data_IF_790923179725
#
_entry.id   IF_790923179725
#
_cell.length_a   1.000
_cell.length_b   1.000
_cell.length_c   1.000
_cell.angle_alpha   90.00
_cell.angle_beta   90.00
_cell.angle_gamma   90.00
#
_symmetry.space_group_name_H-M   'P 1'
#
loop_
_entity.id
_entity.type
_entity.pdbx_description
1 polymer ?
#
# COMPACT_ATOMS: atom_id res chain seq x y z
N UNK A 1 25.35 24.09 -39.32
CA UNK A 1 25.73 22.69 -40.10
C UNK A 1 26.93 22.79 -40.10
N UNK A 2 27.17 22.08 -38.68
CA UNK A 2 28.77 20.96 -38.59
C UNK A 2 27.87 19.58 -38.15
N UNK A 3 28.28 18.89 -39.65
CA UNK A 3 28.16 17.07 -39.07
C UNK A 3 28.75 16.30 -37.93
N UNK A 4 27.81 15.25 -37.23
CA UNK A 4 28.00 14.43 -36.69
C UNK A 4 29.10 13.17 -36.96
N UNK A 5 30.21 12.96 -36.57
CA UNK A 5 31.15 11.99 -36.48
C UNK A 5 30.50 11.00 -35.80
N UNK A 6 30.01 9.47 -36.67
CA UNK A 6 29.77 8.12 -36.39
C UNK A 6 31.32 7.69 -35.79
N UNK A 7 30.93 7.30 -34.78
CA UNK A 7 32.14 6.43 -33.97
C UNK A 7 31.68 4.57 -34.67
N UNK A 8 32.42 4.78 -35.34
CA UNK A 8 32.55 2.80 -36.06
C UNK A 8 32.97 1.80 -34.82
N UNK A 9 31.89 0.81 -35.26
CA UNK A 9 31.28 -0.07 -33.92
C UNK A 9 32.39 -0.94 -34.38
N UNK A 10 34.00 -0.90 -34.41
CA UNK A 10 34.65 -1.92 -35.38
C UNK A 10 36.00 -2.24 -33.96
N UNK A 11 35.72 -2.34 -32.95
CA UNK A 11 36.90 -2.77 -31.90
C UNK A 11 36.52 -3.63 -30.73
N UNK A 12 35.49 -3.73 -30.43
CA UNK A 12 34.37 -5.11 -29.15
C UNK A 12 34.08 -5.87 -30.01
N UNK A 13 34.91 -6.84 -30.43
CA UNK A 13 33.34 -8.00 -31.11
C UNK A 13 33.83 -9.45 -31.95
N UNK A 14 35.37 -9.34 -31.98
CA UNK A 14 35.47 -10.40 -33.00
C UNK A 14 35.57 -12.48 -32.07
N UNK A 15 35.47 -12.41 -31.09
CA UNK A 15 34.91 -13.58 -30.70
C UNK A 15 33.84 -13.78 -29.48
N UNK A 16 33.14 -12.81 -29.76
CA UNK A 16 31.60 -13.22 -28.99
C UNK A 16 30.86 -14.33 -29.84
N UNK A 17 29.93 -15.41 -29.08
CA UNK A 17 29.09 -16.46 -29.76
C UNK A 17 28.48 -15.60 -30.38
N UNK A 18 27.63 -15.92 -31.44
CA UNK A 18 26.63 -15.86 -31.90
C UNK A 18 25.05 -15.41 -31.54
N UNK A 19 24.93 -15.70 -30.28
CA UNK A 19 23.96 -15.57 -29.51
C UNK A 19 24.32 -13.90 -28.64
N UNK A 20 25.36 -13.70 -28.13
CA UNK A 20 25.43 -12.46 -27.75
C UNK A 20 25.67 -11.86 -28.56
N UNK A 21 26.40 -11.82 -29.97
CA UNK A 21 26.29 -10.81 -31.19
C UNK A 21 24.89 -10.46 -31.08
N UNK A 22 24.07 -10.98 -31.38
CA UNK A 22 22.73 -10.75 -31.92
C UNK A 22 21.75 -10.08 -30.49
N UNK A 23 22.31 -10.54 -29.10
CA UNK A 23 21.47 -9.57 -28.02
C UNK A 23 22.44 -8.05 -28.15
N UNK A 24 23.80 -8.21 -28.37
CA UNK A 24 23.82 -6.96 -28.18
C UNK A 24 23.37 -5.58 -29.62
N UNK A 25 23.44 -6.11 -30.52
CA UNK A 25 22.55 -5.58 -31.37
C UNK A 25 21.29 -5.00 -31.18
N UNK A 26 20.46 -5.84 -30.57
CA UNK A 26 19.02 -5.68 -30.73
C UNK A 26 19.01 -5.03 -29.44
N UNK A 27 19.74 -5.19 -27.78
CA UNK A 27 19.81 -4.04 -27.25
C UNK A 27 20.09 -2.61 -27.31
N UNK A 28 20.62 -2.38 -28.66
CA UNK A 28 20.99 -1.23 -28.95
C UNK A 28 20.20 -0.47 -29.94
N UNK A 29 19.06 -1.84 -30.53
CA UNK A 29 18.33 -1.21 -31.05
C UNK A 29 17.04 -1.46 -30.39
N UNK A 30 17.15 -0.93 -29.35
CA UNK A 30 15.24 -0.66 -28.79
C UNK A 30 14.69 0.50 -29.32
N UNK A 31 13.89 0.39 -30.28
CA UNK A 31 12.78 0.72 -30.16
C UNK A 31 12.32 1.09 -29.11
N UNK A 32 11.37 2.59 -29.16
CA UNK A 32 11.39 3.58 -27.57
C UNK A 32 10.95 2.69 -27.05
N UNK A 33 11.38 2.71 -25.80
CA UNK A 33 11.30 2.28 -24.41
C UNK A 33 10.57 2.74 -24.28
N UNK A 34 9.23 2.12 -23.90
CA UNK A 34 7.91 3.20 -23.42
C UNK A 34 7.13 2.63 -22.46
N UNK A 35 5.74 3.20 -22.35
CA UNK A 35 4.40 2.99 -21.02
C UNK A 35 3.98 1.29 -21.78
N UNK A 36 3.68 1.57 -23.17
CA UNK A 36 3.18 0.65 -23.82
C UNK A 36 3.53 -0.74 -23.90
N UNK A 37 4.73 -0.89 -23.37
CA UNK A 37 6.03 -2.30 -23.74
C UNK A 37 5.38 -2.90 -22.52
N UNK A 38 5.55 -4.40 -22.34
CA UNK A 38 5.18 -5.46 -21.51
C UNK A 38 6.87 -5.61 -21.09
N UNK A 39 7.56 -4.94 -19.24
CA UNK A 39 8.71 -5.33 -19.35
C UNK A 39 8.42 -6.83 -19.33
N UNK A 40 7.68 -7.41 -18.78
CA UNK A 40 7.61 -9.26 -18.83
C UNK A 40 7.85 -10.12 -19.84
N UNK A 41 7.67 -9.29 -21.07
CA UNK A 41 7.93 -10.02 -22.68
C UNK A 41 9.53 -10.52 -22.29
N UNK A 42 10.14 -9.52 -22.03
CA UNK A 42 11.68 -10.05 -22.54
C UNK A 42 12.62 -11.10 -21.71
N UNK A 43 11.96 -11.36 -20.37
CA UNK A 43 12.17 -11.89 -19.31
C UNK A 43 12.62 -13.30 -19.91
N UNK A 44 11.65 -14.36 -21.05
CA UNK A 44 12.01 -15.24 -21.81
C UNK A 44 13.09 -15.36 -22.75
N UNK A 45 13.83 -14.35 -23.07
CA UNK A 45 14.69 -14.30 -23.57
C UNK A 45 16.10 -13.93 -22.45
N UNK A 46 16.01 -13.69 -21.08
CA UNK A 46 16.62 -14.12 -19.98
C UNK A 46 16.61 -15.21 -19.73
N UNK A 47 16.25 -16.66 -20.03
CA UNK A 47 16.09 -18.17 -19.87
C UNK A 47 14.93 -18.04 -18.85
N UNK A 48 14.48 -16.65 -18.43
CA UNK A 48 13.15 -16.67 -16.94
C UNK A 48 11.74 -17.20 -17.65
N UNK A 49 11.67 -18.77 -17.84
CA UNK A 49 10.19 -19.37 -18.36
C UNK A 49 8.57 -18.73 -17.92
N UNK A 50 7.65 -18.23 -18.62
CA UNK A 50 6.75 -18.20 -18.08
C UNK A 50 6.13 -19.17 -17.14
N UNK A 51 6.49 -20.27 -16.60
CA UNK A 51 5.98 -21.16 -15.48
C UNK A 51 6.74 -20.50 -14.01
N UNK A 52 8.08 -20.20 -14.69
CA UNK A 52 8.87 -19.38 -13.25
C UNK A 52 8.36 -18.29 -12.68
N UNK A 53 8.10 -17.55 -13.96
CA UNK A 53 7.03 -15.74 -13.19
C UNK A 53 5.91 -16.53 -12.48
N UNK A 54 5.23 -17.14 -12.98
CA UNK A 54 4.35 -18.00 -12.74
C UNK A 54 4.11 -18.17 -11.20
N UNK A 55 5.06 -19.61 -10.72
CA UNK A 55 5.47 -19.73 -9.83
C UNK A 55 6.25 -18.97 -8.90
N UNK A 56 6.28 -17.55 -9.02
CA UNK A 56 6.95 -16.91 -8.20
C UNK A 56 5.75 -16.24 -7.58
N UNK A 57 4.91 -15.59 -8.84
CA UNK A 57 3.46 -15.04 -8.22
C UNK A 57 2.92 -15.62 -7.00
N UNK A 58 2.94 -17.33 -7.39
CA UNK A 58 1.97 -18.11 -6.44
C UNK A 58 2.67 -17.67 -5.19
N UNK A 59 4.05 -17.94 -5.19
CA UNK A 59 4.88 -17.66 -3.74
C UNK A 59 4.87 -16.99 -2.97
N UNK A 60 4.60 -15.54 -3.79
CA UNK A 60 4.33 -14.48 -3.39
C UNK A 60 2.87 -14.49 -2.72
N UNK A 61 1.79 -15.19 -3.18
CA UNK A 61 0.69 -14.86 -2.25
C UNK A 61 0.81 -16.11 -1.28
N UNK A 62 1.51 -17.08 -1.48
CA UNK A 62 2.07 -17.91 -0.24
C UNK A 62 2.46 -17.36 0.94
N UNK A 63 3.23 -16.53 0.67
CA UNK A 63 3.82 -15.53 2.30
C UNK A 63 2.83 -14.65 2.33
N UNK A 64 2.16 -13.63 1.89
CA UNK A 64 1.03 -13.26 2.24
C UNK A 64 0.32 -14.21 3.00
N UNK A 65 -0.49 -15.48 3.15
CA UNK A 65 -1.08 -16.28 3.49
C UNK A 65 -0.69 -16.02 4.94
N UNK A 66 0.49 -17.02 4.66
CA UNK A 66 1.70 -17.62 5.95
C UNK A 66 1.93 -16.36 6.90
N UNK A 67 2.40 -15.24 6.19
CA UNK A 67 2.80 -14.13 6.81
C UNK A 67 1.43 -13.71 7.86
N UNK A 68 0.22 -13.17 7.25
CA UNK A 68 -0.67 -12.70 7.62
C UNK A 68 -1.83 -14.26 8.77
N UNK A 69 -1.55 -14.69 8.74
CA UNK A 69 -1.94 -16.12 9.58
C UNK A 69 -0.47 -16.14 10.73
N UNK A 70 0.46 -16.20 10.52
CA UNK A 70 1.12 -15.94 11.90
C UNK A 70 0.75 -14.70 12.62
N UNK A 71 0.64 -13.77 11.87
CA UNK A 71 0.73 -11.92 12.36
C UNK A 71 -0.97 -12.11 13.83
N UNK A 72 -1.47 -12.78 12.73
CA UNK A 72 -3.25 -13.06 13.88
C UNK A 72 -2.67 -14.11 14.98
N UNK A 73 -1.73 -15.26 14.73
CA UNK A 73 -1.59 -16.27 16.15
C UNK A 73 -0.79 -15.48 16.84
N UNK A 74 0.43 -14.75 16.61
CA UNK A 74 0.90 -13.87 17.61
C UNK A 74 0.56 -12.96 17.84
N UNK A 75 -0.35 -11.90 17.57
CA UNK A 75 -1.01 -10.97 18.11
C UNK A 75 -2.11 -11.03 18.60
N UNK A 76 -2.55 -12.58 18.66
CA UNK A 76 -3.86 -13.09 19.25
C UNK A 76 -5.63 -12.22 18.26
N UNK A 77 -5.05 -11.80 17.71
CA UNK A 77 -6.25 -10.58 17.44
C UNK A 77 -7.50 -11.62 17.05
N UNK A 78 -7.44 -12.96 16.73
CA UNK A 78 -8.72 -13.13 15.81
C UNK A 78 -9.46 -13.93 17.60
N UNK A 79 -8.36 -13.71 18.41
CA UNK A 79 -9.26 -14.82 19.35
C UNK A 79 -9.96 -13.07 20.44
N UNK A 80 -8.71 -12.23 20.14
CA UNK A 80 -9.77 -10.52 21.07
C UNK A 80 -11.18 -10.58 20.43
N UNK A 81 -11.00 -10.67 18.56
CA UNK A 81 -11.70 -10.21 18.11
C UNK A 81 -13.54 -10.96 18.62
N UNK A 82 -13.15 -12.29 18.27
CA UNK A 82 -14.20 -13.30 18.78
C UNK A 82 -14.48 -12.51 20.49
N UNK A 83 -14.07 -12.52 21.36
CA UNK A 83 -13.86 -12.40 22.42
C UNK A 83 -15.01 -11.13 22.75
N UNK A 84 -14.31 -9.93 21.95
CA UNK A 84 -14.84 -8.55 21.88
C UNK A 84 -16.59 -8.57 21.19
N UNK A 85 -16.81 -9.81 20.22
CA UNK A 85 -17.91 -9.58 19.10
C UNK A 85 -18.67 -10.64 20.31
N UNK A 86 -18.23 -11.56 21.10
CA UNK A 86 -19.04 -12.09 21.76
C UNK A 86 -19.91 -11.06 23.29
N UNK A 87 -19.00 -10.09 23.65
CA UNK A 87 -18.90 -9.12 24.94
C UNK A 87 -20.05 -8.12 23.76
N UNK A 88 -20.12 -7.65 23.07
CA UNK A 88 -20.68 -6.99 22.07
C UNK A 88 -22.07 -6.87 22.22
N UNK A 89 -22.62 -8.74 21.59
CA UNK A 89 -23.94 -9.18 21.69
C UNK A 89 -24.34 -9.59 22.89
N UNK A 90 -23.66 -9.64 24.32
CA UNK A 90 -24.47 -9.46 24.92
C UNK A 90 -24.97 -8.76 26.06
N UNK A 91 -24.29 -7.49 25.08
CA UNK A 91 -24.28 -6.05 26.22
C UNK A 91 -25.47 -5.47 24.52
N UNK A 92 -25.85 -5.73 23.47
CA UNK A 92 -26.62 -5.68 22.41
C UNK A 92 -28.31 -5.16 23.52
N UNK A 93 -28.67 -3.85 23.07
CA UNK A 93 -29.54 -3.30 23.43
C UNK A 93 -30.75 -4.23 22.57
N UNK A 94 -30.58 -4.15 21.21
CA UNK A 94 -31.65 -4.52 20.16
C UNK A 94 -30.44 -5.74 19.11
N UNK A 95 -31.52 -6.44 18.55
CA UNK A 95 -30.91 -6.92 17.02
C UNK A 95 -30.74 -6.24 16.21
N UNK A 96 -29.77 -6.71 14.98
CA UNK A 96 -29.42 -5.94 14.03
C UNK A 96 -29.96 -6.87 12.68
N UNK A 97 -30.23 -6.99 12.24
CA UNK A 97 -31.16 -7.86 11.03
C UNK A 97 -30.20 -8.52 9.96
N UNK A 98 -29.89 -9.26 9.73
CA UNK A 98 -29.45 -9.68 8.19
C UNK A 98 -29.23 -8.70 6.95
N UNK A 99 -30.43 -8.00 7.10
CA UNK A 99 -30.23 -6.66 5.88
C UNK A 99 -29.32 -5.54 6.70
N UNK A 100 -29.77 -4.86 7.54
CA UNK A 100 -28.88 -3.98 7.89
C UNK A 100 -27.46 -4.49 7.95
N UNK A 101 -26.68 -5.38 8.70
CA UNK A 101 -25.11 -5.73 8.65
C UNK A 101 -25.01 -5.88 7.13
N UNK A 102 -25.78 -6.33 5.97
CA UNK A 102 -25.43 -6.23 4.51
C UNK A 102 -24.98 -4.66 4.62
N UNK A 103 -26.09 -3.97 4.42
CA UNK A 103 -25.96 -2.63 4.42
C UNK A 103 -24.66 -1.53 5.42
N UNK A 104 -24.18 -2.52 6.49
CA UNK A 104 -23.09 -1.69 6.98
C UNK A 104 -21.97 -2.55 7.05
N UNK A 105 -22.17 -3.32 5.95
CA UNK A 105 -20.94 -3.94 5.39
C UNK A 105 -20.62 -3.40 3.99
N UNK A 106 -21.75 -2.79 3.61
CA UNK A 106 -21.36 -2.02 2.05
C UNK A 106 -21.21 -0.69 2.79
N UNK A 107 -21.27 -0.37 3.75
CA UNK A 107 -20.73 1.31 4.52
C UNK A 107 -19.78 0.91 4.92
N UNK A 108 -19.01 -0.05 5.22
CA UNK A 108 -17.88 0.02 5.37
C UNK A 108 -16.82 -0.52 4.26
N UNK A 109 -16.83 -0.69 3.28
CA UNK A 109 -16.46 -1.44 2.14
C UNK A 109 -16.26 0.08 1.66
N UNK A 110 -17.60 0.69 0.94
CA UNK A 110 -17.66 2.10 0.29
C UNK A 110 -17.02 3.54 1.26
N UNK A 111 -16.76 3.78 2.98
CA UNK A 111 -16.35 4.39 3.30
C UNK A 111 -14.94 4.03 3.82
N UNK A 112 -14.30 2.85 4.68
CA UNK A 112 -12.91 2.43 5.00
C UNK A 112 -11.88 1.63 3.66
N UNK A 113 -12.73 1.06 3.26
CA UNK A 113 -11.37 0.41 1.79
C UNK A 113 -11.82 1.34 0.49
N UNK A 114 -12.80 2.00 0.28
CA UNK A 114 -12.72 2.44 -1.00
C UNK A 114 -12.06 3.56 -1.08
N UNK A 115 -12.63 4.42 -0.15
CA UNK A 115 -12.20 5.83 0.14
C UNK A 115 -11.15 6.27 1.30
N UNK A 116 -11.14 5.38 1.79
CA UNK A 116 -10.10 5.86 3.32
C UNK A 116 -10.73 6.79 4.15
N UNK A 117 -11.85 6.70 4.42
CA UNK A 117 -12.46 8.10 5.21
C UNK A 117 -12.18 8.10 6.50
N UNK A 118 -11.39 6.99 6.97
CA UNK A 118 -11.12 6.84 8.38
C UNK A 118 -10.00 8.42 8.22
N UNK A 119 -9.18 8.72 6.93
CA UNK A 119 -8.16 9.76 7.51
C UNK A 119 -9.03 11.50 7.21
N UNK A 120 -9.22 11.77 8.11
CA UNK A 120 -9.69 13.41 8.32
C UNK A 120 -8.24 14.25 7.65
N UNK A 121 -7.04 13.97 7.75
CA UNK A 121 -6.17 13.97 7.05
C UNK A 121 -5.45 13.98 5.54
N UNK A 122 -6.40 15.18 4.46
CA UNK A 122 -6.25 15.11 3.24
C UNK A 122 -5.02 14.79 2.78
N UNK A 123 -3.91 14.82 3.33
CA UNK A 123 -2.72 14.75 2.49
C UNK A 123 -1.94 13.41 2.62
N UNK A 124 -2.61 12.75 3.94
CA UNK A 124 -2.44 11.14 4.40
C UNK A 124 -3.71 10.83 3.85
N UNK A 125 -4.63 10.79 3.08
CA UNK A 125 -5.63 9.83 2.24
C UNK A 125 -5.17 9.92 1.35
N UNK A 126 -4.84 11.41 0.58
CA UNK A 126 -4.10 10.60 -0.65
C UNK A 126 -3.29 10.24 -1.04
N UNK A 127 -2.06 10.29 -0.25
CA UNK A 127 -1.01 9.28 -0.41
C UNK A 127 -1.47 7.65 0.02
N UNK A 128 -2.39 7.78 1.00
CA UNK A 128 -3.00 6.06 1.29
C UNK A 128 -3.56 5.34 -0.04
N UNK A 129 -4.80 6.58 -0.74
CA UNK A 129 -5.44 6.36 -1.78
C UNK A 129 -4.29 5.55 -3.08
N UNK A 130 -3.18 6.78 -3.31
CA UNK A 130 -2.32 6.53 -4.35
C UNK A 130 -1.33 5.23 -3.99
N UNK A 131 -0.92 4.80 -2.92
CA UNK A 131 -0.52 3.81 -2.22
C UNK A 131 -1.16 2.22 -2.79
N UNK A 132 -2.33 2.75 -2.20
CA UNK A 132 -3.48 1.34 -2.16
C UNK A 132 -3.95 1.14 -3.96
N UNK A 133 -4.38 1.86 -4.33
CA UNK A 133 -4.54 1.64 -5.65
C UNK A 133 -3.61 1.16 -6.47
N UNK A 134 -2.56 2.56 -6.30
CA UNK A 134 -1.61 2.16 -6.96
C UNK A 134 -0.67 0.31 -7.07
N UNK A 135 -0.50 -0.18 -5.99
CA UNK A 135 -0.31 -1.92 -5.54
C UNK A 135 -1.40 -2.14 -5.94
N UNK A 136 -3.21 -2.33 -5.95
CA UNK A 136 -4.01 -3.05 -6.36
C UNK A 136 -3.93 -3.26 -8.22
N UNK A 137 -3.86 -1.86 -8.86
CA UNK A 137 -3.46 -2.10 -10.23
C UNK A 137 -2.07 -2.85 -10.37
N UNK A 138 -1.10 -2.39 -9.92
CA UNK A 138 -0.07 -2.80 -10.69
C UNK A 138 0.36 -4.17 -10.01
N UNK A 139 -0.31 -5.02 -8.98
CA UNK A 139 -0.38 -6.16 -8.55
C UNK A 139 -1.57 -7.34 -9.98
N UNK A 140 -2.42 -6.42 -10.04
CA UNK A 140 -3.26 -7.01 -10.65
C UNK A 140 -3.16 -7.35 -12.66
N UNK A 141 -1.77 -5.76 -12.19
CA UNK A 141 -2.00 -6.30 -13.96
C UNK A 141 -0.60 -7.08 -14.37
N UNK A 142 0.14 -6.39 -13.53
CA UNK A 142 1.25 -8.35 -13.71
C UNK A 142 1.08 -9.15 -13.36
N UNK A 143 -0.09 -9.64 -12.80
CA UNK A 143 -0.89 -11.30 -12.90
C UNK A 143 -0.94 -11.22 -14.06
N UNK A 144 -2.25 -10.55 -14.76
CA UNK A 144 -3.00 -10.47 -15.55
C UNK A 144 -2.18 -10.87 -17.08
N UNK A 145 -0.65 -9.85 -17.23
CA UNK A 145 0.49 -10.05 -17.97
C UNK A 145 1.32 -11.54 -18.00
N UNK A 146 1.52 -12.32 -17.09
CA UNK A 146 2.40 -12.92 -16.58
C UNK A 146 0.90 -14.23 -16.70
N UNK A 147 -0.34 -14.59 -16.42
CA UNK A 147 -0.88 -15.44 -16.48
C UNK A 147 -1.68 -15.60 -18.05
N UNK A 148 -1.67 -14.41 -18.48
CA UNK A 148 -2.87 -14.31 -19.68
C UNK A 148 -2.16 -15.06 -20.97
N UNK A 149 -0.47 -14.98 -20.69
CA UNK A 149 -0.30 -14.99 -21.93
C UNK A 149 0.51 -14.65 -23.27
N UNK A 150 -1.07 -13.66 -23.10
CA UNK A 150 -0.79 -12.80 -24.08
C UNK A 150 -0.59 -10.98 -23.90
N UNK A 151 1.00 -11.08 -24.15
CA UNK A 151 2.17 -10.37 -23.54
C UNK A 151 1.67 -8.90 -24.16
N UNK A 152 0.59 -8.46 -25.14
CA UNK A 152 0.59 -7.61 -26.04
C UNK A 152 -0.46 -6.32 -25.85
N UNK A 153 -1.52 -6.52 -25.14
CA UNK A 153 -1.96 -5.45 -24.55
C UNK A 153 -1.41 -4.26 -24.20
N UNK A 154 -1.57 -3.29 -24.89
CA UNK A 154 -0.14 -2.10 -24.74
C UNK A 154 -1.12 -1.62 -23.58
N UNK A 155 -2.46 -1.93 -23.38
CA UNK A 155 -3.60 -0.75 -22.12
C UNK A 155 -2.76 -1.58 -20.64
N UNK A 156 -2.39 -3.16 -20.57
CA UNK A 156 -1.96 -3.60 -19.55
C UNK A 156 -0.93 -2.70 -19.10
N UNK A 157 -0.01 -3.04 -19.78
CA UNK A 157 1.80 -2.30 -19.92
C UNK A 157 0.96 -0.54 -19.56
N UNK A 158 0.32 0.06 -19.69
CA UNK A 158 -0.08 1.62 -19.32
C UNK A 158 -0.44 1.81 -17.93
N UNK A 159 -1.46 0.45 -17.39
CA UNK A 159 -2.16 0.68 -16.14
C UNK A 159 -1.13 0.03 -14.85
N UNK A 160 0.08 -1.24 -15.35
CA UNK A 160 0.94 -1.41 -14.73
C UNK A 160 1.84 0.03 -14.37
N UNK A 161 2.38 0.87 -15.15
CA UNK A 161 2.97 1.76 -14.81
C UNK A 161 2.37 3.16 -14.38
N UNK A 162 0.80 3.18 -14.57
CA UNK A 162 0.71 4.02 -13.59
C UNK A 162 0.58 4.05 -12.62
N UNK A 163 0.16 2.51 -12.00
CA UNK A 163 -0.25 1.65 -10.85
C UNK A 163 1.45 2.01 -10.08
N UNK A 164 2.69 1.73 -10.89
CA UNK A 164 4.02 1.85 -10.28
C UNK A 164 4.24 3.34 -10.35
N UNK A 165 3.69 4.15 -10.82
CA UNK A 165 3.86 5.61 -11.04
C UNK A 165 3.22 6.06 -9.37
N UNK A 166 1.74 5.74 -9.32
CA UNK A 166 0.82 6.10 -7.99
C UNK A 166 1.73 5.58 -6.87
N UNK A 167 2.13 4.23 -7.16
CA UNK A 167 3.00 3.66 -5.49
C UNK A 167 4.56 4.62 -5.45
N UNK A 168 4.85 5.01 -6.43
CA UNK A 168 6.04 6.14 -5.86
C UNK A 168 5.65 7.44 -5.31
N UNK A 169 4.90 7.95 -6.25
CA UNK A 169 4.33 9.24 -5.54
C UNK A 169 3.53 9.20 -4.38
N UNK A 170 2.34 8.72 -4.15
CA UNK A 170 2.05 8.25 -2.41
C UNK A 170 2.78 7.40 -1.80
N UNK A 171 4.13 6.52 -2.25
CA UNK A 171 5.25 6.15 -0.89
C UNK A 171 6.04 7.02 -0.62
N UNK A 172 6.66 7.95 -1.77
CA UNK A 172 7.41 9.25 -1.41
C UNK A 172 6.83 10.08 -0.53
N UNK A 173 5.35 10.26 -1.23
CA UNK A 173 4.98 11.48 -0.15
C UNK A 173 4.71 11.81 1.45
N UNK A 174 4.48 9.63 1.56
CA UNK A 174 4.08 9.14 2.99
C UNK A 174 6.00 9.51 3.48
N UNK A 175 6.97 9.12 2.59
CA UNK A 175 8.50 9.06 3.47
C UNK A 175 9.09 10.42 4.28
N UNK A 176 8.80 11.30 3.08
CA UNK A 176 9.31 12.63 2.98
C UNK A 176 8.89 13.76 3.90
N UNK A 177 7.46 13.46 3.80
CA UNK A 177 6.40 14.49 3.95
C UNK A 177 5.59 14.43 5.12
N UNK A 178 4.90 12.57 5.22
CA UNK A 178 3.62 12.80 5.93
C UNK A 178 3.90 11.86 7.67
N UNK A 179 5.38 10.86 7.17
CA UNK A 179 5.75 10.01 8.17
C UNK A 179 6.23 10.68 9.47
N UNK A 180 5.48 10.35 10.61
CA UNK A 180 5.43 11.63 11.80
C UNK A 180 6.80 11.23 12.26
N UNK A 181 7.36 10.29 12.44
CA UNK A 181 8.93 10.71 13.01
C UNK A 181 9.50 11.55 12.10
N UNK A 182 9.63 11.46 10.52
CA UNK A 182 10.41 12.56 10.21
C UNK A 182 10.11 13.93 10.04
N UNK A 183 8.21 14.45 9.95
CA UNK A 183 7.84 15.58 9.84
C UNK A 183 7.45 16.61 11.76
N UNK A 184 7.24 16.00 12.53
CA UNK A 184 6.65 16.22 13.22
C UNK A 184 7.81 15.79 14.40
N UNK A 185 8.78 14.73 14.31
CA UNK A 185 9.73 14.55 15.54
C UNK A 185 11.04 14.98 15.23
N UNK A 186 11.21 15.09 14.01
CA UNK A 186 12.98 15.41 13.49
C UNK A 186 13.79 14.52 13.32
N UNK A 187 13.17 13.37 13.24
CA UNK A 187 14.02 12.04 12.67
C UNK A 187 14.75 12.55 11.58
N UNK A 188 15.97 11.78 11.53
CA UNK A 188 16.90 11.54 9.64
C UNK A 188 15.88 10.81 9.20
N UNK A 189 15.18 11.53 8.02
CA UNK A 189 14.54 10.36 6.82
C UNK A 189 15.69 9.42 6.40
N UNK A 190 16.96 9.26 6.86
CA UNK A 190 17.25 7.79 6.56
C UNK A 190 17.46 6.48 7.91
N UNK A 191 16.74 7.07 8.81
CA UNK A 191 16.61 6.64 9.85
C UNK A 191 15.77 5.32 9.80
N UNK A 192 15.97 4.39 9.68
CA UNK A 192 14.41 3.16 9.39
C UNK A 192 14.64 2.53 10.82
N UNK A 193 13.37 2.27 10.77
CA UNK A 193 12.73 1.02 12.28
C UNK A 193 12.06 0.12 11.26
N UNK A 194 11.30 -0.90 12.36
CA UNK A 194 11.22 -2.11 11.80
C UNK A 194 9.51 -1.88 11.20
N UNK A 195 9.56 -0.62 11.99
CA UNK A 195 7.48 -0.43 10.98
C UNK A 195 8.12 0.48 9.66
N UNK A 196 9.24 0.35 9.21
CA UNK A 196 9.21 1.22 8.28
C UNK A 196 9.17 0.07 6.45
N UNK A 197 9.40 -1.68 7.51
CA UNK A 197 10.15 -2.22 6.51
C UNK A 197 8.94 -2.55 5.26
N UNK A 198 7.59 -1.67 5.94
CA UNK A 198 6.34 -2.13 4.39
C UNK A 198 6.66 -1.24 3.31
N UNK A 199 6.43 0.43 3.91
CA UNK A 199 5.96 1.27 3.21
C UNK A 199 7.72 1.13 2.36
N UNK A 200 8.87 0.94 2.30
CA UNK A 200 10.04 1.49 2.17
C UNK A 200 10.43 0.27 1.25
N UNK A 201 9.95 -0.91 1.26
CA UNK A 201 9.73 -2.04 0.23
C UNK A 201 8.85 -1.77 -0.71
N UNK A 202 7.60 -1.58 -0.48
CA UNK A 202 6.18 -0.99 -1.02
C UNK A 202 6.92 -0.08 -2.55
N UNK A 203 7.56 1.11 -2.11
CA UNK A 203 8.06 1.82 -3.22
C UNK A 203 9.04 2.12 -3.94
N UNK A 204 10.35 1.52 -2.96
CA UNK A 204 11.22 1.01 -4.06
C UNK A 204 10.96 -0.09 -4.53
N UNK A 205 9.94 -1.37 -4.45
CA UNK A 205 9.21 -2.41 -5.88
C UNK A 205 9.22 -1.30 -6.99
N UNK A 206 8.35 -0.51 -6.55
CA UNK A 206 7.57 0.31 -7.56
C UNK A 206 8.83 0.92 -8.60
N UNK A 207 10.16 1.63 -7.43
CA UNK A 207 11.08 2.73 -7.90
C UNK A 207 11.75 1.64 -9.03
N UNK A 208 12.27 0.58 -8.59
CA UNK A 208 13.36 -0.58 -9.37
C UNK A 208 12.19 -1.00 -10.23
N UNK A 209 11.22 -1.25 -10.26
CA UNK A 209 9.55 -1.86 -11.71
C UNK A 209 10.35 -0.63 -12.65
N UNK A 210 9.86 0.31 -12.59
CA UNK A 210 9.38 1.33 -13.24
C UNK A 210 11.23 1.94 -14.28
N UNK A 211 12.09 1.58 -12.98
CA UNK A 211 13.77 1.77 -13.44
C UNK A 211 13.94 0.62 -14.78
N UNK A 212 13.65 -0.44 -14.48
CA UNK A 212 13.97 -1.83 -15.02
C UNK A 212 13.10 -1.35 -16.53
N UNK A 213 12.05 -1.56 -16.74
CA UNK A 213 10.84 -1.19 -17.71
C UNK A 213 11.86 0.07 -18.46
N UNK A 214 12.07 1.14 -18.01
CA UNK A 214 12.40 2.30 -19.15
C UNK A 214 14.12 2.27 -19.39
N UNK A 215 14.86 1.08 -18.73
CA UNK A 215 16.39 0.55 -18.83
C UNK A 215 16.89 -0.16 -19.98
N UNK A 216 17.87 -0.51 -20.51
CA UNK A 216 18.38 -1.55 -21.26
C UNK A 216 20.02 -1.81 -21.12
N UNK A 217 20.06 -3.79 -21.48
CA UNK A 217 21.18 -3.72 -20.94
C UNK A 217 21.93 -4.24 -19.25
N UNK A 218 22.91 -4.10 -19.31
CA UNK A 218 23.72 -4.29 -17.67
C UNK A 218 22.50 -3.66 -16.59
N UNK A 219 22.05 -2.12 -17.39
CA UNK A 219 21.77 -1.49 -15.80
C UNK A 219 19.89 -2.21 -16.11
N UNK A 220 19.41 -2.80 -17.06
CA UNK A 220 18.23 -3.38 -17.11
C UNK A 220 18.18 -4.57 -15.80
N UNK A 221 19.11 -5.28 -15.70
CA UNK A 221 19.26 -6.43 -15.18
C UNK A 221 19.24 -5.99 -13.84
N UNK A 222 20.22 -5.29 -13.79
CA UNK A 222 20.20 -4.67 -12.34
C UNK A 222 18.91 -4.27 -11.71
N UNK A 223 18.26 -2.99 -11.99
CA UNK A 223 17.32 -3.26 -11.68
C UNK A 223 15.90 -3.92 -11.71
N UNK A 224 16.27 -4.72 -12.75
CA UNK A 224 15.36 -6.24 -12.21
C UNK A 224 15.37 -6.79 -10.85
N UNK A 225 16.93 -6.84 -10.85
CA UNK A 225 17.87 -7.67 -9.36
C UNK A 225 16.51 -7.16 -8.12
N UNK A 226 17.33 -5.68 -8.27
CA UNK A 226 16.69 -5.15 -7.07
C UNK A 226 14.97 -4.61 -7.26
N UNK A 227 14.31 -5.07 -8.09
CA UNK A 227 12.85 -5.46 -8.09
C UNK A 227 12.37 -6.51 -7.67
N UNK A 228 13.54 -7.53 -7.75
CA UNK A 228 12.60 -8.94 -7.19
C UNK A 228 13.52 -9.00 -5.84
N UNK A 229 14.04 -8.36 -5.25
CA UNK A 229 14.57 -8.27 -3.90
C UNK A 229 13.16 -7.49 -2.92
N UNK A 230 13.55 -6.37 -3.64
CA UNK A 230 12.71 -5.63 -3.25
C UNK A 230 11.03 -6.11 -2.62
N UNK A 231 10.49 -6.67 -3.84
CA UNK A 231 9.15 -7.08 -3.98
C UNK A 231 9.35 -8.70 -3.17
N UNK A 232 10.08 -9.40 -2.79
CA UNK A 232 10.34 -10.69 -2.22
C UNK A 232 10.16 -9.94 -0.49
N UNK A 233 11.16 -8.77 -0.31
CA UNK A 233 11.10 -8.46 1.27
C UNK A 233 9.49 -8.25 1.56
N UNK A 234 8.93 -7.24 0.41
CA UNK A 234 7.38 -6.50 0.97
C UNK A 234 6.53 -7.99 0.98
N UNK A 235 7.14 -8.92 0.58
CA UNK A 235 5.83 -10.06 0.37
C UNK A 235 5.86 -11.17 1.52
N UNK A 236 7.48 -11.58 1.71
CA UNK A 236 7.99 -12.41 3.30
C UNK A 236 8.22 -11.59 4.50
N UNK A 237 8.03 -10.39 4.60
CA UNK A 237 7.85 -9.83 5.53
C UNK A 237 6.78 -8.93 6.14
N UNK A 238 5.35 -9.86 5.90
CA UNK A 238 4.26 -9.87 6.14
C UNK A 238 3.94 -9.34 7.79
N UNK A 239 4.64 -10.80 7.82
CA UNK A 239 4.40 -11.22 9.64
C UNK A 239 5.39 -9.70 10.29
N UNK A 240 6.25 -9.39 10.08
CA UNK A 240 7.32 -8.34 10.85
C UNK A 240 6.92 -6.77 10.32
N UNK A 241 5.70 -6.46 9.41
CA UNK A 241 5.65 -5.49 8.54
C UNK A 241 4.14 -5.11 9.33
N UNK A 242 3.87 -3.98 8.74
CA UNK A 242 2.77 -3.15 8.84
C UNK A 242 1.29 -3.92 7.99
N UNK A 243 1.52 -4.87 6.46
CA UNK A 243 1.39 -5.38 5.80
C UNK A 243 -0.27 -5.89 6.77
N UNK A 244 -0.09 -6.88 7.05
CA UNK A 244 -1.27 -7.52 7.34
C UNK A 244 -2.43 -6.41 8.68
N UNK A 245 -2.13 -5.68 8.43
CA UNK A 245 -3.56 -4.55 8.89
C UNK A 245 -4.74 -3.86 7.88
N UNK A 246 -4.24 -4.15 6.61
CA UNK A 246 -4.80 -4.11 5.22
C UNK A 246 -5.88 -5.16 5.92
N UNK A 247 -5.83 -6.42 5.93
CA UNK A 247 -7.08 -6.99 6.49
C UNK A 247 -7.55 -7.11 7.29
N UNK A 248 -7.18 -7.05 8.45
CA UNK A 248 -8.30 -6.89 9.76
C UNK A 248 -8.92 -5.60 9.62
N UNK A 249 -8.61 -4.49 8.94
CA UNK A 249 -9.08 -2.95 9.45
C UNK A 249 -10.26 -3.11 9.10
N UNK A 250 -10.64 -3.48 7.68
CA UNK A 250 -11.92 -3.34 7.20
C UNK A 250 -13.24 -4.45 8.22
N UNK A 251 -12.44 -5.48 8.73
CA UNK A 251 -13.06 -6.35 9.55
C UNK A 251 -13.57 -6.01 11.33
N UNK A 252 -12.57 -5.30 11.41
CA UNK A 252 -12.40 -4.27 12.68
C UNK A 252 -13.79 -3.31 12.47
N UNK A 253 -13.89 -2.77 11.77
CA UNK A 253 -14.47 -1.51 11.38
C UNK A 253 -15.71 -1.94 11.12
N UNK A 254 -15.95 -2.94 10.16
CA UNK A 254 -17.61 -3.51 10.51
C UNK A 254 -17.85 -3.63 11.57
N UNK A 255 -17.39 -4.53 12.45
CA UNK A 255 -17.86 -4.90 13.75
C UNK A 255 -18.35 -4.19 14.59
N UNK A 256 -17.02 -2.52 14.66
CA UNK A 256 -17.58 -1.41 15.19
C UNK A 256 -18.85 -1.28 14.83
N UNK A 257 -19.34 -0.95 13.65
CA UNK A 257 -20.71 -0.59 12.72
C UNK A 257 -21.38 -1.02 13.80
N UNK A 258 -21.74 -2.75 13.68
CA UNK A 258 -22.50 -3.64 14.16
C UNK A 258 -22.55 -3.30 15.68
N UNK A 259 -21.66 -3.36 16.38
CA UNK A 259 -21.43 -3.12 17.63
C UNK A 259 -22.60 -1.80 18.24
N UNK A 260 -21.86 -0.70 17.29
CA UNK A 260 -22.83 1.38 17.81
C UNK A 260 -24.10 0.64 17.12
N UNK A 261 -24.70 0.03 15.64
CA UNK A 261 -26.13 -0.16 15.64
C UNK A 261 -26.90 -1.31 16.35
N UNK A 262 -26.46 -2.66 16.90
CA UNK A 262 -27.36 -3.10 18.34
C UNK A 262 -27.29 -2.61 19.49
N UNK A 263 -26.29 -1.26 19.35
CA UNK A 263 -26.68 -0.76 20.80
C UNK A 263 -25.52 -1.23 21.66
N UNK A 264 -24.42 -1.98 21.66
CA UNK A 264 -23.98 -2.26 22.68
C UNK A 264 -22.37 -1.23 22.80
N UNK A 265 -22.59 -0.60 21.81
CA UNK A 265 -21.54 0.89 21.11
C UNK A 265 -20.02 0.39 21.71
N UNK A 266 -19.59 -0.91 21.95
CA UNK A 266 -18.02 -1.50 22.89
C UNK A 266 -18.04 -0.91 23.89
N UNK A 267 -19.39 -0.98 25.13
CA UNK A 267 -19.56 -0.55 26.07
C UNK A 267 -18.80 1.56 25.76
N UNK A 268 -18.78 2.05 25.27
CA UNK A 268 -18.92 3.42 24.52
C UNK A 268 -19.91 4.17 25.34
N UNK A 269 -20.13 5.25 26.10
CA UNK A 269 -21.06 5.99 26.32
C UNK A 269 -21.66 6.28 24.35
N UNK A 270 -23.25 6.20 24.23
CA UNK A 270 -23.71 6.78 23.50
C UNK A 270 -23.34 8.19 22.96
N UNK A 271 -23.83 8.93 21.97
CA UNK A 271 -23.50 9.96 21.69
C UNK A 271 -24.57 10.89 22.36
N UNK A 272 -24.54 11.73 23.59
CA UNK A 272 -25.08 12.79 23.82
C UNK A 272 -25.50 14.08 23.38
N UNK A 273 -26.65 14.46 23.20
CA UNK A 273 -26.94 15.71 23.46
C UNK A 273 -26.32 16.46 24.20
N UNK A 274 -25.48 17.51 24.05
CA UNK A 274 -24.47 18.46 25.02
C UNK A 274 -25.35 19.59 25.28
N UNK A 275 -26.95 19.60 24.60
CA UNK A 275 -27.69 20.53 24.77
C UNK A 275 -29.09 20.17 25.90
N UNK A 276 -28.67 19.00 25.94
CA UNK A 276 -30.13 18.06 27.11
C UNK A 276 -29.67 18.36 28.48
N UNK A 277 -30.98 19.10 28.94
CA UNK A 277 -30.30 19.57 30.76
C UNK A 277 -30.25 18.21 31.33
N UNK A 278 -30.96 17.04 30.98
CA UNK A 278 -30.47 15.77 31.33
C UNK A 278 -29.41 15.23 31.24
N UNK A 279 -28.54 15.29 30.32
CA UNK A 279 -27.07 15.05 30.42
C UNK A 279 -26.40 16.27 31.20
N UNK A 280 -26.32 17.51 31.21
CA UNK A 280 -25.77 18.64 31.96
C UNK A 280 -26.08 18.26 33.39
N UNK A 281 -27.21 17.88 33.90
CA UNK A 281 -27.47 17.14 35.24
C UNK A 281 -26.66 15.75 35.43
N UNK A 282 -26.37 15.36 34.35
CA UNK A 282 -25.34 13.77 34.83
C UNK A 282 -24.19 14.25 34.66
N UNK A 283 -23.72 15.33 34.57
CA UNK A 283 -22.44 15.67 33.52
C UNK A 283 -21.93 17.01 33.78
N UNK A 284 -22.55 17.73 35.17
CA UNK A 284 -21.99 19.07 35.22
C UNK A 284 -20.90 19.62 34.90
N UNK A 285 -20.14 19.24 34.63
CA UNK A 285 -17.95 19.46 34.20
C UNK A 285 -18.40 19.56 32.79
N UNK A 286 -19.46 18.94 31.93
CA UNK A 286 -19.33 19.20 30.57
C UNK A 286 -18.71 20.28 30.25
N UNK A 287 -19.25 21.92 30.20
CA UNK A 287 -18.64 23.28 30.03
C UNK A 287 -17.17 23.50 30.19
N UNK A 288 -16.36 22.48 31.51
CA UNK A 288 -14.84 22.53 31.93
C UNK A 288 -14.04 21.97 30.33
N UNK A 289 -14.61 21.03 29.91
CA UNK A 289 -13.62 20.42 28.68
C UNK A 289 -14.05 20.11 27.28
N UNK A 290 -15.79 20.46 27.16
CA UNK A 290 -16.29 20.45 25.89
C UNK A 290 -17.05 22.04 25.43
N UNK A 291 -17.08 22.98 26.21
CA UNK A 291 -17.23 24.65 26.50
C UNK A 291 -16.91 25.00 24.93
N UNK A 292 -17.01 26.33 24.69
CA UNK A 292 -16.69 27.19 23.88
C UNK A 292 -15.31 27.62 23.81
N UNK A 293 -15.07 27.60 25.50
CA UNK A 293 -13.30 27.62 25.89
C UNK A 293 -12.85 27.25 27.08
N UNK A 294 -12.69 25.75 26.95
CA UNK A 294 -13.07 25.58 27.98
C UNK A 294 -11.05 25.59 28.57
N UNK A 295 -11.32 26.28 29.71
CA UNK A 295 -10.29 26.48 30.80
C UNK A 295 -8.56 25.91 30.75
N UNK A 296 -8.98 24.74 30.82
CA UNK A 296 -7.60 23.82 30.57
C UNK A 296 -7.13 22.83 29.22
N UNK A 297 -8.13 23.43 28.62
CA UNK A 297 -7.70 22.89 27.28
C UNK A 297 -6.97 24.07 26.43
N UNK A 298 -5.34 23.96 25.94
CA UNK A 298 -4.95 24.65 24.62
C UNK A 298 -5.22 24.27 23.75
N UNK A 299 -4.87 24.80 22.92
CA UNK A 299 -4.95 24.51 21.43
C UNK A 299 -5.13 23.34 20.58
N UNK A 300 -4.42 22.64 21.26
CA UNK A 300 -4.83 21.14 20.77
C UNK A 300 -4.22 21.39 19.43
N UNK A 301 -5.14 20.29 18.53
CA UNK A 301 -4.66 20.03 17.14
C UNK A 301 -5.10 21.43 16.26
N UNK A 302 -5.54 22.69 17.09
CA UNK A 302 -5.47 24.11 16.26
C UNK A 302 -4.12 24.52 16.90
N UNK A 303 -3.57 24.22 17.42
CA UNK A 303 -2.19 24.86 17.76
C UNK A 303 -1.12 24.55 16.02
N UNK A 304 -0.50 25.53 15.88
CA UNK A 304 0.93 25.35 14.76
C UNK A 304 1.06 24.12 14.79
N UNK A 305 1.41 23.37 13.63
CA UNK A 305 2.11 22.29 13.14
C UNK A 305 3.52 22.42 13.81
N UNK A 306 3.88 20.87 14.52
CA UNK A 306 4.96 21.09 15.18
C UNK A 306 6.13 21.21 13.91
N UNK A 307 6.27 22.29 13.51
CA UNK A 307 7.74 22.80 12.68
C UNK A 307 8.36 23.35 12.87
N UNK A 308 9.06 22.92 14.81
CA UNK A 308 10.74 23.41 15.46
C UNK A 308 11.29 22.51 15.75
N UNK A 309 11.92 22.29 14.38
CA UNK A 309 13.32 21.14 13.97
C UNK A 309 14.03 22.25 12.87
#
# INVERSE_FOLDING_TARGET
>A
MLGGKNISSKVIGENAPPALHDYNERILNRGSVNMFTNPFSDLTQLNISTEIMQGYIVLMALLVIIGTVLDMMHKKSAKYFFEDAKKAKKNATRTVSSGEKAGLALKTLANEVLTSGEFCNMKRRISHLLTMYGFIIFVATSAMMIFSGNVASSSLAVFWHLGAIMLCLGGYSFWFVIRVDVAAEGTKWYHLVKADIFIVSLFTTATFALLWSFTSGGLSLLFFGLFLVSNTIIFASVFWSKFAHMFFKPAAALQKRIAQADGSNLNLPGDFDLTDPAVQAKFPDIPQYMGTNPENMGAGIRRESPNHY
#
